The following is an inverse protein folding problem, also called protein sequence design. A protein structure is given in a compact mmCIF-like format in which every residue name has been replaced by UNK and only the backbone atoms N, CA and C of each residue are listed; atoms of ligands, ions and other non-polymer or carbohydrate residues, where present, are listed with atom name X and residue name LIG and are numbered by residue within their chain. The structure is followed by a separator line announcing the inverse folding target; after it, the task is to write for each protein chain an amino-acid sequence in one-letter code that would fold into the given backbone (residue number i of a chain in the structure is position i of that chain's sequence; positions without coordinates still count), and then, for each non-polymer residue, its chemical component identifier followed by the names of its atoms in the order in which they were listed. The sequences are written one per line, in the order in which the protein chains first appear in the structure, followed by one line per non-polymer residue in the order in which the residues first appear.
data_IF_220157344805
#
_entry.id   IF_220157344805
#
_cell.length_a   1.000
_cell.length_b   1.000
_cell.length_c   1.000
_cell.angle_alpha   90.00
_cell.angle_beta   90.00
_cell.angle_gamma   90.00
#
_symmetry.space_group_name_H-M   'P 1'
#
loop_
_entity.id
_entity.type
_entity.pdbx_description
1 polymer ?
#
# COMPACT_ATOMS: atom_id res chain seq x y z
N UNK A 1 -4.50 2.18 18.23
CA UNK A 1 -3.58 2.19 16.48
C UNK A 1 -3.41 3.63 16.17
N UNK A 2 -4.38 4.29 16.29
CA UNK A 2 -3.86 5.91 15.51
C UNK A 2 -2.85 6.53 15.91
N UNK A 3 -2.53 6.47 16.97
CA UNK A 3 -0.57 6.62 18.14
C UNK A 3 0.36 6.61 17.29
N UNK A 4 -0.25 5.43 15.92
CA UNK A 4 1.17 5.05 15.20
C UNK A 4 1.28 5.10 14.45
N UNK A 5 0.29 6.33 13.60
CA UNK A 5 0.58 6.56 12.33
C UNK A 5 1.02 8.08 12.63
N UNK A 6 1.75 8.29 11.15
CA UNK A 6 2.93 9.28 11.38
C UNK A 6 2.31 11.07 10.84
N UNK A 7 2.75 12.04 10.94
CA UNK A 7 2.12 13.24 10.42
C UNK A 7 1.74 13.02 9.32
N UNK A 8 2.45 12.38 8.26
CA UNK A 8 2.36 11.85 7.05
C UNK A 8 1.33 11.40 7.06
N UNK A 9 0.71 10.08 7.61
CA UNK A 9 -0.09 9.04 7.37
C UNK A 9 -1.34 9.64 7.82
N UNK A 10 -1.86 10.64 8.99
CA UNK A 10 -2.72 11.05 9.16
C UNK A 10 -3.34 12.41 8.28
N UNK A 11 -2.23 12.96 7.28
CA UNK A 11 -2.59 13.65 6.22
C UNK A 11 -3.21 13.13 5.22
N UNK A 12 -2.79 11.82 4.79
CA UNK A 12 -3.48 11.07 4.62
C UNK A 12 -4.88 10.48 4.41
N UNK A 13 -5.17 10.20 5.91
CA UNK A 13 -6.47 9.90 6.65
C UNK A 13 -7.35 11.21 6.00
N UNK A 14 -6.84 11.84 5.72
CA UNK A 14 -7.95 13.51 5.85
C UNK A 14 -8.53 13.06 4.47
N UNK A 15 -8.39 12.17 3.70
CA UNK A 15 -9.31 11.52 2.83
C UNK A 15 -10.20 10.40 3.44
N UNK A 16 -11.29 10.59 2.85
CA UNK A 16 -12.07 9.63 3.58
C UNK A 16 -12.14 8.25 3.04
N UNK A 17 -11.87 8.07 1.92
CA UNK A 17 -11.66 6.88 1.69
C UNK A 17 -10.09 6.19 2.16
N UNK A 18 -9.36 7.00 2.76
CA UNK A 18 -7.75 6.28 3.67
C UNK A 18 -8.46 6.22 4.45
N UNK A 19 -7.90 4.45 4.79
CA UNK A 19 -8.61 4.21 6.35
C UNK A 19 -7.22 3.78 6.85
N UNK A 20 -6.99 3.53 8.24
CA UNK A 20 -5.98 2.93 8.93
C UNK A 20 -5.59 1.40 8.33
N UNK A 21 -6.42 0.73 8.11
CA UNK A 21 -6.42 -0.11 7.31
C UNK A 21 -5.61 -0.60 6.34
N UNK A 22 -6.03 0.84 5.30
CA UNK A 22 -5.34 0.95 4.22
C UNK A 22 -3.61 0.97 4.39
N UNK A 23 -3.56 2.48 5.40
CA UNK A 23 -2.08 2.46 5.88
C UNK A 23 -0.92 1.19 5.97
N UNK A 24 -1.94 0.55 6.96
CA UNK A 24 -1.11 -0.81 7.88
C UNK A 24 -1.15 -1.67 6.16
N UNK A 25 -1.77 -2.07 5.59
CA UNK A 25 -1.09 -2.93 4.66
C UNK A 25 -0.12 -1.95 3.61
N UNK A 26 -0.52 -0.85 3.49
CA UNK A 26 1.09 -0.76 2.60
C UNK A 26 2.30 -0.49 3.50
N UNK A 27 2.25 -0.27 4.37
CA UNK A 27 3.27 -0.40 5.56
C UNK A 27 3.85 -1.79 5.51
N UNK A 28 3.07 -3.04 5.43
CA UNK A 28 3.25 -4.36 5.45
C UNK A 28 4.27 -4.55 3.94
N UNK A 29 3.42 -4.28 2.89
CA UNK A 29 3.73 -4.09 1.84
C UNK A 29 5.56 -3.69 1.53
N UNK A 30 5.52 -2.27 1.67
CA UNK A 30 6.97 -2.14 2.20
C UNK A 30 8.16 -2.75 2.88
N UNK A 31 7.41 -3.51 3.62
CA UNK A 31 8.39 -3.88 4.85
C UNK A 31 8.43 -5.78 4.04
N UNK A 32 7.54 -6.03 3.65
CA UNK A 32 8.83 -7.19 2.70
C UNK A 32 9.12 -6.73 1.44
N UNK A 33 8.68 -5.54 0.47
CA UNK A 33 9.58 -5.22 -0.77
C UNK A 33 11.04 -5.10 0.15
N UNK A 34 11.07 -4.16 1.37
CA UNK A 34 12.41 -4.22 1.74
C UNK A 34 13.13 -5.37 2.43
N UNK A 35 12.58 -6.13 2.76
CA UNK A 35 13.03 -7.54 3.18
C UNK A 35 13.14 -7.06 5.13
N UNK A 36 12.82 -6.02 5.46
CA UNK A 36 13.15 -5.75 6.90
C UNK A 36 12.01 -6.62 7.75
N UNK A 37 10.63 -6.66 7.16
CA UNK A 37 9.75 -7.19 8.17
C UNK A 37 8.93 -6.87 9.25
N UNK A 38 9.02 -5.51 9.69
CA UNK A 38 8.57 -5.07 10.68
C UNK A 38 7.51 -3.83 10.10
N UNK A 39 6.20 -4.04 10.17
CA UNK A 39 5.52 -2.79 9.42
C UNK A 39 5.29 -1.58 10.62
N UNK A 40 5.71 -1.68 12.04
CA UNK A 40 6.09 -1.04 12.79
C UNK A 40 6.21 0.61 12.33
N UNK A 41 7.90 -0.02 11.88
CA UNK A 41 9.19 0.85 11.62
C UNK A 41 8.69 1.51 10.35
N UNK A 42 7.68 1.39 9.57
CA UNK A 42 7.77 2.03 8.10
C UNK A 42 6.38 3.18 8.44
N UNK A 43 6.32 4.09 7.35
CA UNK A 43 5.44 5.46 7.22
C UNK A 43 5.02 5.22 5.98
N UNK A 44 3.79 4.52 6.02
CA UNK A 44 2.96 4.69 4.41
C UNK A 44 2.87 5.99 3.73
N UNK A 45 3.46 7.14 4.05
CA UNK A 45 3.18 8.58 3.34
C UNK A 45 4.73 8.71 2.95
N UNK A 46 6.03 8.09 3.22
CA UNK A 46 7.36 7.79 2.90
C UNK A 46 8.13 6.34 2.72
N UNK A 47 7.36 6.19 1.37
CA UNK A 47 7.85 4.66 0.48
C UNK A 47 9.31 4.79 -0.14
N UNK A 48 9.82 4.10 0.23
CA UNK A 48 11.14 3.94 -0.71
C UNK A 48 11.12 4.58 -2.02
N UNK A 49 12.40 5.09 -2.71
CA UNK A 49 12.65 5.42 -3.82
C UNK A 49 12.57 4.69 -4.88
N UNK A 50 11.84 5.07 -5.85
CA UNK A 50 11.64 4.08 -7.38
C UNK A 50 10.50 2.99 -7.03
N UNK A 51 9.87 2.86 -5.83
CA UNK A 51 8.72 1.99 -6.04
C UNK A 51 7.27 2.30 -6.03
N UNK A 52 6.25 1.65 -6.58
CA UNK A 52 5.19 1.42 -6.99
C UNK A 52 4.41 0.88 -6.24
N UNK A 53 3.22 1.37 -5.48
CA UNK A 53 2.69 1.03 -4.48
C UNK A 53 0.84 1.14 -4.61
N UNK A 54 0.53 -0.14 -5.24
CA UNK A 54 -0.87 -0.24 -5.51
C UNK A 54 -1.85 -1.19 -4.45
N UNK A 55 -3.07 -0.32 -4.27
CA UNK A 55 -4.34 -1.56 -3.02
C UNK A 55 -5.55 -1.02 -3.84
N UNK A 56 -5.80 -2.37 -3.49
CA UNK A 56 -7.52 -2.30 -4.08
C UNK A 56 -8.09 -3.27 -2.99
N UNK A 57 -9.55 -3.93 -3.78
CA UNK A 57 -10.77 -4.50 -2.63
C UNK A 57 -10.54 -5.24 -4.38
N UNK A 58 -10.44 -6.88 -3.59
CA UNK A 58 -11.07 -8.13 -3.85
C UNK A 58 -12.55 -7.94 -4.32
N UNK A 59 -13.17 -8.00 -5.10
CA UNK A 59 -14.38 -8.10 -4.77
C UNK A 59 -15.45 -9.28 -4.12
N UNK A 60 -14.94 -10.01 -4.14
CA UNK A 60 -14.76 -11.87 -3.74
C UNK A 60 -15.22 -11.71 -2.36
N UNK A 61 -14.66 -11.15 -1.89
CA UNK A 61 -14.53 -11.78 -0.32
C UNK A 61 -14.22 -9.59 0.76
N UNK A 62 -14.04 -8.95 -0.13
CA UNK A 62 -13.90 -7.69 -0.04
C UNK A 62 -12.84 -7.20 0.81
N UNK A 63 -11.60 -8.40 0.59
CA UNK A 63 -10.61 -8.16 1.21
C UNK A 63 -9.41 -6.97 0.72
N UNK A 64 -8.64 -6.47 1.29
CA UNK A 64 -7.95 -5.30 0.55
C UNK A 64 -6.71 -6.00 0.43
N UNK A 65 -5.84 -5.81 -0.99
CA UNK A 65 -4.40 -6.29 -0.75
C UNK A 65 -3.80 -5.33 -1.72
N UNK A 66 -2.61 -5.42 -1.32
CA UNK A 66 -1.63 -4.30 -1.16
C UNK A 66 -0.67 -4.92 -2.03
N UNK A 67 0.01 -3.37 -3.36
CA UNK A 67 1.04 -4.54 -4.07
C UNK A 67 2.50 -3.47 -3.69
N UNK A 68 3.63 -4.20 -3.34
CA UNK A 68 4.42 -2.91 -3.33
C UNK A 68 5.47 -3.39 -4.31
N UNK A 69 6.19 -2.51 -5.35
CA UNK A 69 7.26 -3.68 -6.29
C UNK A 69 7.87 -1.93 -6.98
N UNK A 70 9.08 -2.60 -7.57
CA UNK A 70 9.78 -1.36 -9.07
C UNK A 70 9.18 -0.27 -9.40
N UNK A 71 9.01 0.87 -9.17
CA UNK A 71 8.13 1.04 -10.67
C UNK A 71 8.65 0.94 -11.77
N UNK A 72 9.66 0.25 -12.43
CA UNK A 72 10.14 -0.43 -13.54
C UNK A 72 9.29 -1.08 -13.62
N UNK A 73 8.98 -2.05 -12.64
CA UNK A 73 7.99 -3.30 -12.98
C UNK A 73 6.71 -3.01 -13.46
N UNK A 74 6.05 -3.32 -14.44
CA UNK A 74 4.77 -3.23 -14.24
C UNK A 74 3.44 -3.62 -13.36
N UNK A 75 3.02 -3.16 -12.60
CA UNK A 75 2.21 -3.91 -11.59
C UNK A 75 1.29 -4.60 -11.73
N UNK A 76 1.14 -4.24 -13.18
CA UNK A 76 -0.72 -5.38 -13.67
C UNK A 76 0.36 -6.74 -14.36
N UNK A 77 1.50 -6.79 -14.48
CA UNK A 77 2.32 -8.20 -14.99
C UNK A 77 2.29 -9.08 -13.37
N UNK A 78 2.02 -8.69 -12.30
CA UNK A 78 2.06 -9.09 -11.19
C UNK A 78 0.87 -9.33 -10.55
N UNK A 79 -0.05 -9.09 -10.73
CA UNK A 79 -1.64 -8.94 -10.52
C UNK A 79 -2.11 -10.23 -11.55
N UNK A 80 -2.68 -11.24 -11.30
CA UNK A 80 -3.47 -12.31 -12.24
C UNK A 80 -4.86 -11.35 -13.03
N UNK A 81 -5.13 -11.60 -14.07
CA UNK A 81 -6.44 -11.17 -14.56
C UNK A 81 -7.01 -11.46 -13.62
N UNK A 82 -7.33 -12.75 -13.81
CA UNK A 82 -7.88 -13.24 -12.43
C UNK A 82 -8.81 -13.34 -11.36
N UNK A 83 -7.92 -11.88 -10.47
CA UNK A 83 -8.23 -11.48 -9.42
C UNK A 83 -9.25 -10.19 -9.33
N UNK A 84 -9.07 -9.93 -10.68
CA UNK A 84 -10.13 -8.49 -10.49
C UNK A 84 -10.24 -7.72 -9.84
N UNK A 85 -8.92 -6.79 -9.31
CA UNK A 85 -8.77 -6.12 -7.92
C UNK A 85 -9.59 -4.84 -8.58
N UNK A 86 -10.50 -4.52 -7.80
CA UNK A 86 -10.67 -2.83 -7.77
C UNK A 86 -10.11 -2.03 -7.05
N UNK A 87 -9.03 -1.44 -8.12
CA UNK A 87 -7.93 -0.48 -7.23
C UNK A 87 -8.06 0.75 -7.25
N UNK A 88 -7.98 1.02 -6.49
CA UNK A 88 -8.21 2.68 -5.49
C UNK A 88 -6.96 3.42 -4.52
N UNK A 89 -6.20 3.12 -5.19
CA UNK A 89 -4.71 4.01 -4.47
C UNK A 89 -4.09 3.14 -5.10
N UNK A 90 -3.16 4.40 -5.43
CA UNK A 90 -1.64 3.92 -6.19
C UNK A 90 -0.57 5.38 -5.96
N UNK A 91 0.46 4.85 -5.48
CA UNK A 91 1.75 5.86 -5.21
C UNK A 91 3.02 5.45 -5.85
N UNK A 92 3.36 6.55 -6.72
CA UNK A 92 4.62 5.97 -7.36
C UNK A 92 5.85 6.71 -6.72
N UNK A 93 6.75 6.47 -5.69
CA UNK A 93 7.85 7.35 -5.46
C UNK A 93 8.71 6.98 -6.31
N UNK A 94 9.46 8.54 -6.98
CA UNK A 94 10.25 8.42 -7.94
C UNK A 94 11.72 9.40 -6.72
#
# INVERSE_FOLDING_TARGET
MRRYATEGERAMMADPTVDFTLIWTVREAIAKYTGEGNPTARDAACPPRGVCIRSGILPDTGARLTVCCSAEVNTVCLTPESLAVAWDFEVVAK
#
